data_IF_871582884975
#
_entry.id   IF_871582884975
#
_cell.length_a   1.000
_cell.length_b   1.000
_cell.length_c   1.000
_cell.angle_alpha   90.00
_cell.angle_beta   90.00
_cell.angle_gamma   90.00
#
_symmetry.space_group_name_H-M   'P 1'
#
loop_
_entity.id
_entity.type
_entity.pdbx_description
1 polymer ?
#
# COMPACT_ATOMS: atom_id res chain seq x y z
N UNK A 1 -25.30 -10.70 53.01
CA UNK A 1 -24.04 -10.71 51.49
C UNK A 1 -24.97 -10.51 50.53
N UNK A 2 -26.67 -10.06 50.39
CA UNK A 2 -27.27 -9.73 49.28
C UNK A 2 -26.35 -8.01 48.95
N UNK A 3 -26.39 -7.13 49.49
CA UNK A 3 -25.86 -5.84 49.45
C UNK A 3 -24.40 -5.78 48.83
N UNK A 4 -23.35 -6.66 48.81
CA UNK A 4 -21.81 -6.34 48.58
C UNK A 4 -22.47 -7.16 46.58
N UNK A 5 -23.38 -8.05 46.33
CA UNK A 5 -23.80 -8.88 45.44
C UNK A 5 -24.13 -7.41 44.48
N UNK A 6 -24.74 -6.30 44.97
CA UNK A 6 -25.69 -5.83 44.45
C UNK A 6 -24.81 -4.09 43.56
N UNK A 7 -23.55 -4.10 45.07
CA UNK A 7 -22.70 -2.55 44.57
C UNK A 7 -21.31 -3.75 43.71
N UNK A 8 -21.11 -5.06 43.51
CA UNK A 8 -20.33 -5.48 42.54
C UNK A 8 -20.89 -5.41 41.14
N UNK A 9 -22.15 -5.54 41.33
CA UNK A 9 -23.01 -5.27 39.74
C UNK A 9 -23.11 -4.08 39.35
N UNK A 10 -23.66 -3.23 40.18
CA UNK A 10 -22.97 -1.57 39.65
C UNK A 10 -21.73 -1.50 39.08
N UNK A 11 -20.58 -2.14 39.82
CA UNK A 11 -19.12 -1.99 39.21
C UNK A 11 -18.89 -2.42 37.90
N UNK A 12 -19.78 -3.82 37.87
CA UNK A 12 -19.35 -4.59 36.97
C UNK A 12 -19.72 -4.08 35.71
N UNK A 13 -20.97 -3.58 36.12
CA UNK A 13 -22.30 -2.65 34.23
C UNK A 13 -21.47 -1.41 34.30
N UNK A 14 -21.10 -1.15 35.09
CA UNK A 14 -20.12 0.83 34.88
C UNK A 14 -19.59 0.40 34.21
N UNK A 15 -18.23 -1.01 34.50
CA UNK A 15 -16.76 -1.08 34.05
C UNK A 15 -17.47 -1.54 31.84
N UNK A 16 -18.33 -2.37 32.18
CA UNK A 16 -19.38 -3.25 30.65
C UNK A 16 -19.39 -2.03 29.89
N UNK A 17 -20.33 -0.63 30.15
CA UNK A 17 -20.41 0.24 29.70
C UNK A 17 -19.15 1.29 29.41
N UNK A 18 -18.30 1.25 30.72
CA UNK A 18 -16.95 2.19 29.90
C UNK A 18 -16.32 1.04 28.71
N UNK A 19 -15.95 -0.17 28.77
CA UNK A 19 -15.27 -1.00 27.98
C UNK A 19 -16.17 -0.90 26.48
N UNK A 20 -17.58 -1.05 26.69
CA UNK A 20 -18.18 -0.13 25.50
C UNK A 20 -18.15 1.17 24.73
N UNK A 21 -17.97 2.06 25.48
CA UNK A 21 -17.72 3.31 25.17
C UNK A 21 -16.36 3.25 24.61
N UNK A 22 -15.27 2.84 25.21
CA UNK A 22 -14.01 2.46 24.84
C UNK A 22 -13.85 1.71 23.21
N UNK A 23 -14.72 0.79 23.34
CA UNK A 23 -14.41 0.03 22.15
C UNK A 23 -15.43 0.38 20.81
N UNK A 24 -16.37 1.47 21.04
CA UNK A 24 -17.43 2.20 20.22
C UNK A 24 -16.02 3.12 19.56
N UNK A 25 -15.42 3.89 20.61
CA UNK A 25 -14.82 5.14 20.26
C UNK A 25 -13.25 4.66 19.13
N UNK A 26 -12.62 3.20 19.69
CA UNK A 26 -11.51 2.72 18.38
C UNK A 26 -12.10 2.40 17.44
N UNK A 27 -13.36 1.66 17.54
CA UNK A 27 -13.89 0.53 16.17
C UNK A 27 -14.83 1.72 15.69
N UNK A 28 -15.05 2.62 16.06
CA UNK A 28 -15.46 4.03 14.92
C UNK A 28 -14.45 4.42 13.67
N UNK A 29 -15.04 4.52 12.17
CA UNK A 29 -14.89 4.36 11.19
C UNK A 29 -14.13 6.05 11.19
N UNK A 30 -12.96 6.37 10.84
CA UNK A 30 -12.44 7.96 11.40
C UNK A 30 -12.90 8.95 10.35
N UNK A 31 -13.65 8.28 9.57
CA UNK A 31 -14.39 9.40 8.49
C UNK A 31 -15.72 8.87 7.52
N UNK A 32 -16.63 9.13 7.54
CA UNK A 32 -17.50 9.56 6.31
C UNK A 32 -17.24 8.95 5.16
N UNK A 33 -15.88 9.70 4.68
CA UNK A 33 -15.36 9.15 3.29
C UNK A 33 -15.07 7.68 3.54
N UNK A 34 -14.74 6.90 4.25
CA UNK A 34 -14.27 5.63 4.32
C UNK A 34 -15.59 5.13 4.68
N UNK A 35 -16.66 5.04 4.92
CA UNK A 35 -18.14 4.66 4.95
C UNK A 35 -18.30 4.73 3.26
N UNK A 36 -18.68 5.47 3.04
CA UNK A 36 -18.54 5.94 1.45
C UNK A 36 -17.87 5.24 0.25
N UNK A 37 -16.84 5.29 0.34
CA UNK A 37 -15.82 4.35 -0.30
C UNK A 37 -16.16 2.73 0.14
N UNK A 38 -16.45 2.59 0.94
CA UNK A 38 -16.83 0.84 1.31
C UNK A 38 -18.25 0.72 1.19
N UNK A 39 -18.86 1.58 0.99
CA UNK A 39 -20.50 1.42 0.25
C UNK A 39 -19.91 1.39 -1.20
N UNK A 40 -19.61 2.33 -1.80
CA UNK A 40 -19.44 2.28 -3.23
C UNK A 40 -18.50 1.24 -3.98
N UNK A 41 -17.56 -0.15 -3.15
CA UNK A 41 -16.74 -0.54 -3.19
C UNK A 41 -17.91 -2.14 -3.27
N UNK A 42 -18.95 -1.89 -1.92
CA UNK A 42 -19.74 -3.23 -2.04
C UNK A 42 -20.64 -2.90 -3.44
N UNK A 43 -21.08 -1.98 -3.71
CA UNK A 43 -22.16 -1.59 -4.69
C UNK A 43 -21.51 -2.12 -5.91
N UNK A 44 -20.27 -2.13 -5.99
CA UNK A 44 -19.57 -2.28 -7.77
C UNK A 44 -19.60 -0.74 -8.39
N UNK A 45 -19.57 0.30 -8.02
CA UNK A 45 -19.77 1.74 -8.17
C UNK A 45 -18.18 2.36 -7.97
N UNK A 46 -17.46 1.53 -7.30
CA UNK A 46 -15.93 2.20 -7.38
C UNK A 46 -15.14 2.45 -8.33
N UNK A 47 -14.71 3.75 -8.52
CA UNK A 47 -13.85 3.85 -9.61
C UNK A 47 -12.67 4.97 -8.82
N UNK A 48 -11.59 4.61 -9.94
CA UNK A 48 -10.74 5.43 -9.35
C UNK A 48 -10.71 7.00 -9.67
N UNK A 49 -10.39 7.73 -9.27
CA UNK A 49 -10.40 9.04 -9.72
C UNK A 49 -8.87 9.16 -10.44
N UNK A 50 -9.38 8.99 -12.13
CA UNK A 50 -8.17 8.95 -13.14
C UNK A 50 -7.67 10.28 -13.27
N UNK A 51 -8.46 11.51 -12.84
CA UNK A 51 -7.04 13.07 -13.01
C UNK A 51 -6.02 12.74 -11.50
N UNK A 52 -6.68 12.41 -10.56
CA UNK A 52 -5.27 12.16 -9.37
C UNK A 52 -3.95 10.98 -9.53
N UNK A 53 -4.85 9.84 -10.54
CA UNK A 53 -3.55 8.94 -11.00
C UNK A 53 -3.00 9.82 -11.88
N UNK A 54 -3.58 10.65 -12.75
CA UNK A 54 -2.55 11.02 -13.62
C UNK A 54 -1.41 12.42 -13.41
N UNK A 55 -1.96 13.21 -12.01
CA UNK A 55 -0.84 13.93 -11.43
C UNK A 55 -0.27 12.91 -10.46
N UNK A 56 -0.51 11.85 -10.15
CA UNK A 56 0.30 11.26 -9.71
C UNK A 56 1.73 10.57 -10.22
N UNK A 57 1.16 10.33 -11.55
CA UNK A 57 2.04 10.03 -12.47
C UNK A 57 2.89 11.09 -12.98
N UNK A 58 2.47 11.83 -13.25
CA UNK A 58 3.77 13.10 -13.21
C UNK A 58 4.29 13.74 -12.78
N UNK A 59 4.07 13.61 -11.30
CA UNK A 59 5.01 13.85 -9.59
C UNK A 59 5.85 12.47 -9.80
N UNK A 60 5.73 11.13 -10.12
CA UNK A 60 6.43 10.18 -10.18
C UNK A 60 7.36 10.29 -11.45
N UNK A 61 7.25 11.18 -12.62
CA UNK A 61 8.51 10.90 -14.06
C UNK A 61 9.05 12.23 -13.22
N UNK A 62 9.14 12.71 -12.57
CA UNK A 62 9.53 14.55 -12.04
C UNK A 62 10.30 13.69 -10.86
N UNK A 63 10.43 12.33 -10.27
CA UNK A 63 11.43 11.74 -9.55
C UNK A 63 10.76 11.85 -7.78
N UNK A 64 9.56 12.41 -7.50
CA UNK A 64 8.71 13.18 -6.61
C UNK A 64 7.94 11.59 -6.00
N UNK A 65 8.85 10.69 -5.58
CA UNK A 65 8.24 9.16 -5.21
C UNK A 65 7.36 9.35 -4.16
N UNK A 66 7.90 9.85 -3.00
CA UNK A 66 6.43 10.16 -1.88
C UNK A 66 5.48 10.89 -2.44
N UNK A 67 5.35 12.10 -2.84
CA UNK A 67 3.87 12.94 -2.98
C UNK A 67 3.28 11.92 -4.44
N UNK A 68 3.74 11.00 -5.40
CA UNK A 68 3.26 10.39 -5.99
C UNK A 68 2.06 9.41 -5.26
N UNK A 69 3.08 8.91 -4.41
CA UNK A 69 2.19 7.73 -3.75
C UNK A 69 1.24 8.35 -2.75
N UNK A 70 1.41 9.32 -2.05
CA UNK A 70 0.06 9.95 -1.73
C UNK A 70 -0.84 10.80 -2.44
N UNK A 71 -0.64 11.30 -3.92
CA UNK A 71 -1.47 11.21 -4.81
C UNK A 71 -2.80 9.90 -5.03
N UNK A 72 -1.79 8.87 -5.45
CA UNK A 72 -2.28 7.26 -5.48
C UNK A 72 -3.23 6.76 -4.32
N UNK A 73 -2.81 7.38 -3.30
CA UNK A 73 -3.43 7.28 -1.85
C UNK A 73 -5.25 7.63 -1.78
N UNK A 74 -5.09 9.00 -2.74
CA UNK A 74 -6.26 9.55 -2.65
C UNK A 74 -6.85 9.54 -4.14
N UNK A 75 -6.36 8.73 -5.10
CA UNK A 75 -6.72 8.09 -6.38
C UNK A 75 -7.69 6.88 -6.29
N UNK A 76 -7.10 5.73 -5.62
CA UNK A 76 -7.28 4.52 -5.09
C UNK A 76 -7.33 4.55 -3.41
N UNK A 77 -8.51 4.88 -3.13
CA UNK A 77 -8.04 5.08 -1.29
C UNK A 77 -8.43 3.89 -0.64
N UNK A 78 -9.19 2.36 -1.44
CA UNK A 78 -9.43 1.45 -1.32
C UNK A 78 -8.42 0.08 -1.42
N UNK A 79 -7.45 0.67 -2.31
CA UNK A 79 -6.39 0.13 -2.55
C UNK A 79 -6.88 -1.15 -3.65
N UNK A 80 -7.66 -1.11 -4.50
CA UNK A 80 -8.65 -1.54 -5.56
C UNK A 80 -8.03 -1.32 -7.26
N UNK A 81 -7.47 -0.59 -7.19
CA UNK A 81 -6.76 -0.47 -8.77
C UNK A 81 -5.40 -1.23 -8.94
N UNK A 82 -5.94 -2.33 -9.56
CA UNK A 82 -4.27 -2.89 -10.25
C UNK A 82 -2.95 -2.25 -9.98
N UNK A 83 -3.27 -1.80 -11.28
CA UNK A 83 -2.56 -0.56 -12.30
C UNK A 83 -2.14 0.57 -11.24
N UNK A 84 -2.81 1.10 -10.09
CA UNK A 84 -2.35 2.25 -8.94
C UNK A 84 -1.60 1.42 -8.31
N UNK A 85 -1.60 0.13 -7.56
CA UNK A 85 -0.81 -0.56 -6.66
C UNK A 85 0.45 -0.91 -7.61
N UNK A 86 -0.02 -0.88 -9.09
CA UNK A 86 1.80 -0.91 -9.68
C UNK A 86 2.73 -0.14 -9.80
N UNK A 87 2.01 1.01 -9.76
CA UNK A 87 2.74 2.38 -9.64
C UNK A 87 3.29 3.02 -8.28
N UNK A 88 2.90 2.23 -7.29
CA UNK A 88 2.70 2.51 -6.11
C UNK A 88 4.47 2.08 -5.31
N UNK A 89 4.33 0.30 -6.16
CA UNK A 89 5.00 -0.45 -6.00
C UNK A 89 6.56 0.15 -6.72
N UNK A 90 6.64 0.19 -8.05
CA UNK A 90 7.22 1.19 -9.07
C UNK A 90 8.30 2.39 -8.27
N UNK A 91 7.29 3.18 -7.44
CA UNK A 91 7.72 4.13 -6.76
C UNK A 91 8.65 3.58 -5.65
N UNK A 92 8.10 3.02 -4.85
CA UNK A 92 9.23 2.18 -3.74
C UNK A 92 10.41 2.00 -4.74
N UNK A 93 10.03 0.88 -5.35
CA UNK A 93 11.75 0.28 -6.28
C UNK A 93 12.44 1.59 -6.61
N UNK A 94 12.20 2.57 -7.20
CA UNK A 94 12.72 3.76 -7.50
C UNK A 94 13.28 4.37 -6.67
N UNK A 95 12.67 4.96 -5.59
CA UNK A 95 13.41 5.39 -4.27
C UNK A 95 13.84 4.65 -3.41
N UNK A 96 13.80 3.48 -3.75
CA UNK A 96 15.10 2.44 -2.70
C UNK A 96 16.31 2.08 -3.08
N UNK A 97 15.85 1.95 -4.59
CA UNK A 97 17.16 1.72 -5.25
C UNK A 97 18.41 2.48 -5.15
N UNK A 98 19.71 1.89 -4.08
CA UNK A 98 20.58 2.37 -4.35
C UNK A 98 21.51 2.06 -5.22
N UNK A 99 22.88 2.51 -5.64
CA UNK A 99 24.06 2.08 -6.41
C UNK A 99 24.76 0.95 -5.70
N UNK A 100 24.71 0.96 -4.41
CA UNK A 100 25.66 -0.28 -3.46
C UNK A 100 24.29 -1.11 -2.65
N UNK A 101 23.40 -0.36 -1.80
CA UNK A 101 22.95 -0.94 -1.16
C UNK A 101 20.94 -0.28 -1.80
N UNK A 102 20.26 -1.17 -1.51
CA UNK A 102 18.81 -0.88 -1.40
C UNK A 102 18.12 -0.71 -0.13
N UNK A 103 17.49 0.22 0.49
CA UNK A 103 16.56 0.13 1.23
C UNK A 103 15.52 -0.85 1.34
N UNK A 104 15.86 -1.71 2.60
CA UNK A 104 15.37 -3.01 2.37
C UNK A 104 13.46 -2.34 2.99
N UNK A 105 13.60 -1.44 3.75
CA UNK A 105 12.10 -1.03 4.48
C UNK A 105 11.14 -0.58 2.91
N UNK A 106 12.26 0.08 2.25
CA UNK A 106 11.29 0.54 0.96
C UNK A 106 10.84 -0.11 -0.20
N UNK A 107 12.15 -1.28 -0.33
CA UNK A 107 11.87 -2.70 -1.17
C UNK A 107 10.72 -3.17 -0.15
N UNK A 108 10.56 -3.58 0.74
CA UNK A 108 8.99 -4.52 1.50
C UNK A 108 8.31 -3.66 1.29
N UNK A 109 7.86 -2.46 1.27
CA UNK A 109 6.87 -1.84 0.84
C UNK A 109 6.41 -1.70 -0.11
N UNK A 110 7.71 -2.01 -1.54
CA UNK A 110 7.00 -2.39 -3.10
C UNK A 110 6.63 -3.64 -3.04
N UNK A 111 7.50 -4.48 -2.15
CA UNK A 111 7.02 -6.09 -2.83
C UNK A 111 5.43 -6.01 -2.22
N UNK A 112 5.03 -5.64 -1.11
CA UNK A 112 3.34 -5.60 -0.87
C UNK A 112 2.39 -4.65 -1.42
N UNK A 113 3.06 -4.09 -1.98
CA UNK A 113 2.37 -3.36 -3.07
C UNK A 113 1.84 -4.16 -4.75
N UNK A 114 3.42 -4.20 -4.80
CA UNK A 114 3.45 -5.45 -5.97
C UNK A 114 2.47 -6.56 -6.15
N UNK A 115 2.92 -7.47 -5.19
CA UNK A 115 2.01 -8.49 -4.61
C UNK A 115 0.31 -8.27 -4.79
N UNK A 116 -0.04 -7.21 -4.25
CA UNK A 116 -1.31 -6.74 -4.06
C UNK A 116 -1.87 -6.05 -5.74
N UNK A 117 -0.92 -5.79 -6.28
CA UNK A 117 -1.50 -5.40 -8.07
C UNK A 117 -1.41 -6.84 -8.46
N UNK A 118 -0.85 -7.83 -8.46
CA UNK A 118 -0.72 -9.31 -9.05
C UNK A 118 -2.39 -10.03 -8.45
N UNK A 119 -2.57 -9.74 -7.21
CA UNK A 119 -3.57 -10.56 -6.59
C UNK A 119 -5.20 -9.80 -7.23
N UNK A 120 -5.13 -7.82 -7.37
CA UNK A 120 -5.93 -7.31 -8.21
C UNK A 120 -6.21 -8.03 -9.51
N UNK A 121 -5.28 -8.48 -10.05
CA UNK A 121 -5.20 -9.44 -11.33
C UNK A 121 -4.81 -10.89 -11.64
N UNK A 122 -6.39 -11.71 -10.83
CA UNK A 122 -6.14 -12.51 -11.20
C UNK A 122 -6.42 -13.53 -12.69
N UNK A 123 -7.13 -13.14 -13.31
CA UNK A 123 -7.93 -13.38 -14.35
C UNK A 123 -6.73 -12.69 -15.82
N UNK A 124 -5.77 -11.92 -15.79
CA UNK A 124 -5.16 -11.22 -17.18
C UNK A 124 -3.29 -10.84 -16.21
N UNK A 125 -2.39 -11.40 -16.98
CA UNK A 125 -1.08 -10.66 -16.13
C UNK A 125 -1.22 -9.32 -16.23
N UNK A 126 -1.10 -8.32 -14.91
CA UNK A 126 -0.93 -6.83 -15.48
C UNK A 126 0.12 -6.30 -16.21
N UNK A 127 -0.21 -6.15 -17.47
CA UNK A 127 0.68 -5.57 -18.09
C UNK A 127 0.66 -3.89 -18.61
N UNK A 128 1.50 -2.66 -18.05
CA UNK A 128 1.40 -1.72 -18.37
C UNK A 128 2.30 -1.35 -19.13
N UNK A 129 1.41 -0.94 -20.75
CA UNK A 129 2.05 -0.21 -21.59
C UNK A 129 2.22 1.17 -21.34
N UNK A 130 3.63 1.64 -20.48
CA UNK A 130 3.74 2.46 -20.63
C UNK A 130 5.68 2.54 -20.86
N UNK A 131 5.89 3.83 -21.82
CA UNK A 131 6.90 3.80 -22.40
C UNK A 131 7.96 4.15 -21.66
N UNK A 132 7.35 5.14 -21.02
CA UNK A 132 8.76 5.82 -19.90
C UNK A 132 9.14 5.02 -18.99
N UNK A 133 8.38 3.49 -18.72
CA UNK A 133 8.62 2.49 -18.17
C UNK A 133 9.40 1.74 -18.90
N UNK A 134 10.77 0.95 -18.17
CA UNK A 134 11.57 -0.55 -18.17
C UNK A 134 11.13 -1.48 -17.74
N UNK A 135 10.42 -1.42 -16.86
CA UNK A 135 9.45 -2.66 -16.22
C UNK A 135 8.10 -2.26 -16.48
N UNK A 136 7.37 -3.58 -17.22
CA UNK A 136 5.61 -3.01 -18.02
C UNK A 136 5.23 -4.27 -17.05
N UNK A 137 5.85 -5.25 -16.58
CA UNK A 137 4.85 -5.92 -15.80
C UNK A 137 4.85 -6.16 -13.66
N UNK A 138 3.91 -6.71 -13.58
CA UNK A 138 3.91 -6.53 -12.19
C UNK A 138 4.79 -7.92 -11.31
N UNK A 139 4.80 -8.82 -12.39
CA UNK A 139 5.51 -10.10 -12.08
C UNK A 139 6.73 -9.88 -12.04
N UNK A 140 7.08 -8.88 -13.07
CA UNK A 140 8.58 -8.75 -13.29
C UNK A 140 9.68 -7.61 -12.34
N UNK A 141 8.32 -6.65 -11.87
CA UNK A 141 8.31 -5.61 -10.85
C UNK A 141 8.20 -6.30 -9.39
N UNK A 142 8.24 -7.56 -8.87
CA UNK A 142 8.06 -8.06 -8.01
C UNK A 142 9.34 -8.60 -7.81
N UNK A 143 9.75 -9.71 -9.04
CA UNK A 143 10.73 -10.25 -8.63
C UNK A 143 12.00 -9.41 -8.66
N UNK A 144 12.21 -8.08 -9.16
CA UNK A 144 13.19 -7.16 -9.52
C UNK A 144 12.96 -6.70 -7.74
N UNK A 145 11.98 -6.54 -7.04
CA UNK A 145 12.12 -6.30 -5.30
C UNK A 145 12.46 -7.56 -4.65
N UNK A 146 12.32 -8.80 -4.67
CA UNK A 146 12.50 -9.88 -4.09
C UNK A 146 14.31 -9.86 -4.25
N UNK A 147 14.60 -9.45 -5.47
CA UNK A 147 16.08 -10.08 -5.78
C UNK A 147 16.98 -8.72 -5.27
N UNK A 148 16.15 -7.77 -4.69
CA UNK A 148 16.82 -6.50 -4.12
C UNK A 148 16.94 -6.99 -2.85
N UNK A 149 16.24 -7.60 -1.68
CA UNK A 149 15.90 -7.96 -0.54
C UNK A 149 17.05 -8.89 -0.22
N UNK A 150 17.49 -9.77 -1.39
CA UNK A 150 18.56 -10.94 -0.67
C UNK A 150 19.95 -10.31 -1.03
N UNK A 151 20.65 -10.77 0.29
CA UNK A 151 22.06 -9.66 0.16
C UNK A 151 22.55 -11.18 -0.22
N UNK A 152 23.20 -10.86 -1.43
CA UNK A 152 24.46 -12.36 -2.41
C UNK A 152 25.20 -11.68 -1.95
N UNK A 153 26.53 -12.56 -1.98
CA UNK A 153 27.85 -12.41 -1.98
C UNK A 153 28.40 -12.10 -3.02
N UNK A 154 27.75 -11.67 -4.25
CA UNK A 154 27.75 -10.70 -5.15
C UNK A 154 27.77 -9.12 -5.25
N UNK A 155 27.33 -8.92 -3.47
CA UNK A 155 26.91 -7.19 -3.41
C UNK A 155 28.23 -6.67 -3.59
N UNK A 156 29.05 -7.63 -2.68
CA UNK A 156 30.50 -6.93 -2.25
C UNK A 156 31.39 -6.86 -3.51
N UNK A 157 30.51 -7.41 -4.80
CA UNK A 157 31.48 -7.08 -6.36
C UNK A 157 31.72 -6.23 -6.70
N UNK A 158 32.84 -4.99 -6.26
CA UNK A 158 32.60 -3.71 -7.03
C UNK A 158 32.60 -3.44 -8.73
N UNK A 159 32.09 -4.56 -9.22
CA UNK A 159 31.83 -4.44 -10.90
C UNK A 159 30.39 -4.18 -10.94
N UNK A 160 29.33 -4.71 -10.32
CA UNK A 160 28.04 -4.21 -9.56
C UNK A 160 27.56 -3.02 -10.03
N UNK A 161 28.75 -2.37 -9.29
CA UNK A 161 28.26 -0.71 -9.49
C UNK A 161 27.73 0.20 -10.62
N UNK A 162 27.89 -0.75 -11.64
CA UNK A 162 27.20 -0.36 -13.07
C UNK A 162 25.97 -0.71 -13.17
N UNK A 163 25.17 -1.77 -12.36
CA UNK A 163 24.23 -2.37 -12.65
C UNK A 163 22.71 -1.31 -12.93
N UNK A 164 22.68 -0.96 -14.19
CA UNK A 164 21.40 -0.16 -14.94
C UNK A 164 20.30 -0.20 -14.30
N UNK A 165 19.27 1.02 -13.89
CA UNK A 165 18.61 1.36 -13.14
C UNK A 165 17.41 0.68 -14.43
N UNK A 166 16.83 -0.19 -14.34
CA UNK A 166 15.34 -0.46 -14.90
C UNK A 166 14.16 0.62 -14.64
#
# INVERSE_FOLDING_TARGET
MRHRLIQWLGIAWTCILGAFVVWVYVAAPKSVGEVATRASVAAGTYEVDRARFDAGRELFLREQYPAARDEWSRADPAERDARTQFYVAYSFYRQGWGRVYSDDALYRQGLEAASLSIALSPDAALSVEDAELKIQSAAELKAELEGGLQQTADDFNPLKVFRERK
#
